data_IF_542329509357
#
_entry.id   IF_542329509357
#
_cell.length_a   1.000
_cell.length_b   1.000
_cell.length_c   1.000
_cell.angle_alpha   90.00
_cell.angle_beta   90.00
_cell.angle_gamma   90.00
#
_symmetry.space_group_name_H-M   'P 1'
#
loop_
_entity.id
_entity.type
_entity.pdbx_description
1 polymer ?
#
# COMPACT_ATOMS: atom_id res chain seq x y z
N UNK A 1 5.67 6.47 3.70
CA UNK A 1 5.64 7.64 3.14
C UNK A 1 7.26 7.30 3.17
N UNK A 2 7.74 7.91 1.59
CA UNK A 2 8.97 7.42 1.46
C UNK A 2 8.95 9.17 0.78
N UNK A 3 9.95 9.19 0.77
CA UNK A 3 11.17 10.60 0.28
C UNK A 3 11.90 10.52 -1.38
N UNK A 4 12.00 10.90 -2.18
CA UNK A 4 12.66 11.34 -3.53
C UNK A 4 13.17 12.31 -3.82
N UNK A 5 14.07 12.42 -3.81
CA UNK A 5 14.91 13.29 -4.08
C UNK A 5 15.20 13.74 -6.08
N UNK A 6 14.70 14.63 -5.99
CA UNK A 6 14.42 15.55 -7.05
C UNK A 6 15.76 16.81 -7.44
N UNK A 7 16.12 17.23 -8.77
CA UNK A 7 16.78 18.56 -8.69
C UNK A 7 15.89 19.80 -8.06
N UNK A 8 15.33 19.69 -8.22
CA UNK A 8 14.02 21.02 -7.96
C UNK A 8 13.63 21.03 -6.43
N UNK A 9 13.34 19.84 -5.72
CA UNK A 9 13.56 19.53 -4.35
C UNK A 9 12.83 18.39 -3.87
N UNK A 10 12.51 17.91 -2.71
CA UNK A 10 11.67 16.55 -2.35
C UNK A 10 10.42 16.52 -3.09
N UNK A 11 9.98 15.21 -3.02
CA UNK A 11 8.85 14.85 -3.25
C UNK A 11 8.75 13.48 -2.31
N UNK A 12 7.51 13.92 -1.99
CA UNK A 12 6.69 12.50 -0.80
C UNK A 12 6.12 11.73 -1.42
N UNK A 13 5.83 10.39 -1.60
CA UNK A 13 5.23 9.24 -1.68
C UNK A 13 4.34 8.33 -1.03
N UNK A 14 3.20 8.50 -0.71
CA UNK A 14 2.24 7.32 0.33
C UNK A 14 1.76 6.40 -0.79
N UNK A 15 1.40 5.37 -0.48
CA UNK A 15 0.47 4.35 -0.82
C UNK A 15 -0.22 4.22 0.02
N UNK A 16 -1.63 3.12 -0.33
CA UNK A 16 -2.25 2.03 0.15
C UNK A 16 -1.86 0.87 -0.41
N UNK A 17 -1.81 -0.31 0.63
CA UNK A 17 -1.35 -1.74 -0.04
C UNK A 17 -2.45 -2.56 0.30
N UNK A 18 -3.23 -3.36 -0.58
CA UNK A 18 -4.23 -4.57 -0.22
C UNK A 18 -3.57 -5.85 0.05
N UNK A 19 -3.40 -5.96 1.25
CA UNK A 19 -2.14 -7.19 2.00
C UNK A 19 -3.02 -8.56 1.23
N UNK A 20 -3.70 -8.85 1.10
CA UNK A 20 -4.46 -10.12 0.36
C UNK A 20 -3.95 -9.88 -1.14
N UNK A 21 -3.66 -9.48 -2.24
CA UNK A 21 -3.32 -9.08 -3.58
C UNK A 21 -1.68 -8.33 -3.47
N UNK A 22 -0.76 -7.93 -2.57
CA UNK A 22 0.11 -7.25 -2.48
C UNK A 22 -0.46 -6.49 -3.68
N UNK A 23 -1.58 -5.27 -3.81
CA UNK A 23 -1.81 -4.76 -4.63
C UNK A 23 -1.24 -3.40 -4.11
N UNK A 24 -1.05 -2.14 -4.48
CA UNK A 24 -1.29 -0.76 -4.53
C UNK A 24 -2.44 -0.11 -5.14
N UNK A 25 -3.55 0.00 -3.96
CA UNK A 25 -4.94 0.28 -4.92
C UNK A 25 -4.79 2.12 -4.78
N UNK A 26 -3.72 2.60 -3.85
CA UNK A 26 -4.14 3.99 -4.04
C UNK A 26 -2.80 4.69 -3.70
N UNK A 27 -2.11 5.64 -4.35
CA UNK A 27 -0.74 6.39 -4.16
C UNK A 27 -0.98 7.93 -4.53
N UNK A 28 -0.40 8.84 -3.46
CA UNK A 28 -0.13 10.18 -4.17
C UNK A 28 0.90 10.82 -3.74
N UNK A 29 1.45 11.60 -4.60
CA UNK A 29 2.72 12.45 -4.42
C UNK A 29 2.41 13.91 -3.79
N UNK A 30 3.18 14.57 -3.34
CA UNK A 30 3.21 15.93 -2.94
C UNK A 30 4.71 16.38 -3.20
N UNK A 31 4.95 17.42 -2.60
CA UNK A 31 6.13 18.78 -2.45
C UNK A 31 6.36 18.49 -1.08
N UNK A 32 5.23 18.60 -0.44
CA UNK A 32 4.99 18.66 1.08
C UNK A 32 4.16 17.57 1.80
N UNK A 33 5.03 16.89 2.98
CA UNK A 33 5.19 16.67 4.16
C UNK A 33 3.75 16.29 5.18
N UNK A 34 2.20 16.71 4.15
CA UNK A 34 1.40 17.38 4.79
C UNK A 34 0.38 15.81 4.78
N UNK A 35 -0.88 15.92 5.57
CA UNK A 35 -1.72 15.03 5.90
C UNK A 35 -2.39 14.70 4.52
N UNK A 36 -2.66 15.76 3.74
CA UNK A 36 -3.20 15.96 2.27
C UNK A 36 -2.86 14.63 1.02
N UNK A 37 -1.84 14.38 1.28
CA UNK A 37 -0.60 13.38 0.92
C UNK A 37 -1.33 11.81 1.27
N UNK A 38 -1.66 11.41 2.35
CA UNK A 38 -2.35 10.46 2.85
C UNK A 38 -3.23 10.29 2.43
N UNK A 39 -4.24 11.36 2.60
CA UNK A 39 -6.04 11.61 2.52
C UNK A 39 -6.02 11.47 0.69
N UNK A 40 -5.36 11.98 0.31
CA UNK A 40 -5.45 11.45 -1.53
C UNK A 40 -5.08 10.11 -1.94
N UNK A 41 -3.87 9.61 -1.44
CA UNK A 41 -3.71 8.33 -1.36
C UNK A 41 -5.19 7.45 -0.96
N UNK A 42 -5.52 7.62 0.41
CA UNK A 42 -6.79 7.13 0.56
C UNK A 42 -8.06 7.05 -0.21
N UNK A 43 -8.05 8.05 -0.55
CA UNK A 43 -9.21 9.00 -1.38
C UNK A 43 -9.34 8.03 -2.46
N UNK A 44 -7.89 8.26 -3.39
CA UNK A 44 -7.91 6.96 -5.14
C UNK A 44 -8.43 5.51 -4.38
N UNK A 45 -7.51 5.09 -3.31
CA UNK A 45 -7.69 3.55 -2.78
C UNK A 45 -9.48 3.27 -2.69
N UNK A 46 -10.07 4.38 -2.31
CA UNK A 46 -11.42 4.11 -1.79
C UNK A 46 -12.73 3.87 -3.06
N UNK A 47 -12.25 4.70 -4.05
CA UNK A 47 -12.69 5.13 -5.32
C UNK A 47 -12.21 3.55 -6.38
N UNK A 48 -10.81 3.32 -5.98
CA UNK A 48 -10.71 2.46 -7.11
C UNK A 48 -11.98 0.97 -6.67
N UNK A 49 -11.50 0.70 -5.08
CA UNK A 49 -11.85 -0.09 -4.49
C UNK A 49 -13.51 -0.51 -4.14
N UNK A 50 -14.11 0.62 -3.87
CA UNK A 50 -15.13 0.77 -2.90
C UNK A 50 -15.92 -0.29 -2.29
N UNK A 51 -14.70 -0.18 -1.05
CA UNK A 51 -14.82 -1.28 -0.18
C UNK A 51 -16.68 -1.53 0.77
N UNK A 52 -16.76 -2.90 1.00
CA UNK A 52 -18.16 -3.29 1.81
C UNK A 52 -17.40 -2.16 3.43
N UNK A 53 -18.28 -2.05 3.80
CA UNK A 53 -18.50 -1.63 5.76
C UNK A 53 -17.62 -3.16 6.30
N UNK A 54 -16.67 -2.91 7.19
CA UNK A 54 -16.18 -3.86 7.74
C UNK A 54 -14.73 -4.45 7.49
N UNK A 55 -14.32 -3.61 6.24
CA UNK A 55 -12.46 -3.41 5.90
C UNK A 55 -11.94 -2.90 6.99
N UNK A 56 -10.87 -3.41 7.44
CA UNK A 56 -9.81 -3.39 8.46
C UNK A 56 -8.88 -2.54 7.71
N UNK A 57 -8.28 -1.17 7.94
CA UNK A 57 -7.25 -0.31 7.82
C UNK A 57 -6.18 0.17 8.55
N UNK A 58 -5.67 -0.68 8.47
CA UNK A 58 -3.88 -0.57 8.97
C UNK A 58 -3.23 0.34 8.81
N UNK A 59 -2.57 0.87 9.42
CA UNK A 59 -1.69 2.27 9.33
C UNK A 59 -0.27 2.23 10.92
N UNK A 60 0.53 2.40 10.73
CA UNK A 60 1.59 3.22 11.50
C UNK A 60 0.83 4.43 12.42
N UNK A 61 1.77 5.19 13.46
CA UNK A 61 1.14 6.16 14.36
C UNK A 61 1.44 7.66 13.58
N UNK A 62 1.77 7.30 11.98
CA UNK A 62 1.99 8.48 11.84
C UNK A 62 1.36 10.00 12.03
N UNK A 63 1.73 10.84 11.69
CA UNK A 63 0.65 11.90 12.31
C UNK A 63 -0.51 12.56 11.04
N UNK A 64 -0.15 11.98 10.36
CA UNK A 64 -0.90 11.76 8.60
C UNK A 64 -2.03 11.42 8.95
N UNK A 65 -2.15 9.55 9.17
CA UNK A 65 -2.78 8.60 9.64
C UNK A 65 -3.63 8.50 10.88
N UNK A 66 -2.67 9.63 11.94
CA UNK A 66 -3.76 10.02 13.02
C UNK A 66 -4.98 11.29 13.31
N UNK A 67 -4.69 11.96 11.76
CA UNK A 67 -5.03 13.27 11.96
C UNK A 67 -6.69 12.71 11.64
N UNK A 68 -7.57 13.78 11.91
CA UNK A 68 -9.14 13.96 11.89
C UNK A 68 -9.62 13.71 10.85
N UNK A 69 -9.76 14.27 9.58
CA UNK A 69 -9.70 14.17 8.38
C UNK A 69 -9.37 12.62 8.03
N UNK A 70 -8.35 12.09 8.22
CA UNK A 70 -8.00 11.11 7.28
C UNK A 70 -8.78 9.80 8.44
N UNK A 71 -9.09 9.71 9.71
CA UNK A 71 -9.69 9.12 10.40
C UNK A 71 -11.77 8.98 10.17
N UNK A 72 -11.82 10.34 9.83
CA UNK A 72 -13.36 10.23 9.44
C UNK A 72 -13.66 10.25 8.32
N UNK A 73 -12.48 10.31 7.22
CA UNK A 73 -12.88 9.18 5.93
C UNK A 73 -12.74 7.99 6.04
N UNK A 74 -12.31 7.11 6.85
CA UNK A 74 -12.41 5.94 7.16
C UNK A 74 -13.82 5.31 7.74
N UNK A 75 -14.32 6.41 8.66
CA UNK A 75 -15.14 6.15 9.45
C UNK A 75 -16.90 6.16 8.68
N UNK A 76 -16.72 7.19 7.56
CA UNK A 76 -17.71 7.44 6.65
C UNK A 76 -18.30 6.26 6.36
N UNK A 77 -16.92 5.44 5.80
CA UNK A 77 -16.85 4.66 4.76
C UNK A 77 -17.56 3.18 5.48
N UNK A 78 -17.62 3.17 7.18
CA UNK A 78 -17.63 1.54 7.76
C UNK A 78 -16.46 1.23 7.92
N UNK A 79 -15.21 1.62 7.54
CA UNK A 79 -13.82 0.88 7.89
C UNK A 79 -13.42 1.20 9.21
N UNK A 80 -13.02 -0.23 9.44
CA UNK A 80 -12.24 -0.21 10.79
C UNK A 80 -10.90 0.33 10.87
N UNK A 81 -10.71 0.76 11.80
CA UNK A 81 -8.77 1.70 12.10
C UNK A 81 -8.92 0.54 13.03
N UNK A 82 -7.53 0.33 12.83
CA UNK A 82 -6.32 -0.53 13.15
C UNK A 82 -4.83 0.36 13.21
N UNK A 83 -4.17 0.27 14.31
CA UNK A 83 -3.12 0.80 14.54
C UNK A 83 -1.71 -0.01 14.88
N UNK A 84 -0.41 0.43 14.77
CA UNK A 84 0.27 -0.17 14.91
C UNK A 84 0.69 0.09 16.66
N UNK A 85 1.11 -1.08 17.24
CA UNK A 85 1.69 -0.71 18.64
C UNK A 85 2.87 0.19 18.43
N UNK A 86 3.19 0.84 19.84
CA UNK A 86 3.55 1.83 19.62
C UNK A 86 5.40 0.96 19.69
N UNK A 87 6.17 1.28 18.80
CA UNK A 87 7.29 0.89 18.54
C UNK A 87 7.07 -0.97 17.98
N UNK A 88 6.35 -1.21 17.64
CA UNK A 88 6.36 -2.47 16.87
C UNK A 88 6.00 -2.06 15.65
N UNK A 89 7.04 -2.04 14.77
CA UNK A 89 7.29 -2.02 13.44
C UNK A 89 6.97 -3.21 12.35
N UNK A 90 6.88 -4.85 13.27
CA UNK A 90 6.79 -5.69 12.33
C UNK A 90 5.19 -5.64 11.61
N UNK A 91 4.43 -5.19 12.27
CA UNK A 91 2.67 -5.01 12.03
C UNK A 91 2.81 -4.17 10.64
N UNK A 92 3.64 -2.87 10.19
CA UNK A 92 3.80 -2.42 9.03
C UNK A 92 5.12 -3.39 7.62
N UNK A 93 5.67 -4.33 8.14
CA UNK A 93 6.10 -5.40 6.99
C UNK A 93 6.31 -5.01 5.71
N UNK A 94 4.91 -4.68 5.34
CA UNK A 94 4.58 -5.03 4.05
C UNK A 94 4.15 -3.63 3.37
N UNK A 95 4.48 -2.64 3.84
CA UNK A 95 4.50 -1.40 3.06
C UNK A 95 5.63 -0.94 3.15
N UNK A 96 6.82 -1.34 4.54
CA UNK A 96 8.27 -1.00 4.18
C UNK A 96 8.57 -2.19 2.95
N UNK A 97 8.18 -3.11 2.80
CA UNK A 97 8.76 -4.22 1.76
C UNK A 97 8.92 -2.98 0.36
N UNK A 98 7.24 -3.01 0.37
CA UNK A 98 7.06 -2.18 -1.13
C UNK A 98 8.13 -1.07 -1.16
N UNK A 99 8.18 -0.25 -0.17
CA UNK A 99 9.04 0.63 -0.16
C UNK A 99 10.89 0.67 -0.39
N UNK A 100 11.00 0.03 0.71
CA UNK A 100 12.27 -1.02 -0.14
C UNK A 100 12.48 -1.25 -1.22
N UNK A 101 11.49 -2.15 -2.29
CA UNK A 101 11.46 -2.63 -3.53
C UNK A 101 11.70 -1.20 -4.34
N UNK A 102 10.47 -0.56 -4.34
CA UNK A 102 10.23 0.78 -5.19
C UNK A 102 11.74 1.52 -5.22
N UNK A 103 12.15 1.51 -3.93
CA UNK A 103 13.50 2.45 -4.03
C UNK A 103 14.72 2.08 -4.47
N UNK A 104 14.82 0.19 -4.71
CA UNK A 104 15.55 -0.33 -5.16
C UNK A 104 15.46 -0.13 -6.45
N UNK A 105 14.38 -0.37 -7.03
CA UNK A 105 14.16 -0.58 -8.37
C UNK A 105 13.37 0.70 -9.74
N UNK A 106 13.53 1.79 -8.84
CA UNK A 106 13.24 2.55 -9.13
C UNK A 106 13.84 3.97 -8.89
N UNK A 107 13.74 4.04 -7.65
CA UNK A 107 14.14 5.18 -6.77
C UNK A 107 15.49 6.15 -6.87
N UNK A 108 16.48 5.22 -6.30
CA UNK A 108 17.98 4.73 -6.24
C UNK A 108 18.71 5.32 -7.63
N UNK A 109 18.11 4.16 -8.65
CA UNK A 109 18.91 4.14 -9.62
C UNK A 109 18.66 5.52 -10.55
N UNK A 110 18.19 6.23 -10.48
CA UNK A 110 17.65 7.43 -11.18
C UNK A 110 18.21 8.89 -10.24
N UNK A 111 18.64 9.94 -10.92
CA UNK A 111 19.06 11.35 -10.71
C UNK A 111 17.65 12.06 -11.66
N UNK A 112 16.61 12.27 -10.55
CA UNK A 112 15.81 12.64 -11.06
C UNK A 112 15.65 14.13 -11.46
N UNK A 113 15.46 15.02 -12.65
CA UNK A 113 15.74 16.20 -12.56
C UNK A 113 14.35 17.03 -12.48
N UNK A 114 13.39 16.79 -12.42
CA UNK A 114 11.67 17.60 -11.87
C UNK A 114 11.05 16.51 -10.92
N UNK A 115 10.57 17.08 -10.33
CA UNK A 115 9.33 16.13 -9.34
C UNK A 115 8.19 15.62 -10.50
N UNK A 116 7.85 16.31 -11.07
CA UNK A 116 7.13 16.15 -12.44
C UNK A 116 7.72 14.32 -13.63
N UNK A 117 8.89 14.65 -13.56
CA UNK A 117 9.58 13.08 -13.58
C UNK A 117 9.54 12.09 -12.84
N UNK A 118 9.96 11.78 -11.97
CA UNK A 118 9.61 11.64 -11.11
C UNK A 118 8.21 10.78 -10.34
N UNK A 119 7.49 11.63 -10.45
CA UNK A 119 5.90 11.63 -10.37
C UNK A 119 5.59 10.66 -11.38
N UNK A 120 5.68 10.83 -12.86
CA UNK A 120 5.39 9.82 -13.97
C UNK A 120 6.13 8.74 -14.04
N UNK A 121 7.31 8.45 -13.31
CA UNK A 121 8.16 7.50 -12.96
C UNK A 121 7.16 6.61 -12.21
N UNK A 122 6.67 7.09 -10.84
CA UNK A 122 6.24 6.75 -9.95
C UNK A 122 4.90 5.83 -10.51
N UNK A 123 4.00 6.72 -11.22
CA UNK A 123 2.69 6.19 -11.64
C UNK A 123 2.73 4.91 -12.94
N UNK A 124 4.06 5.14 -14.04
CA UNK A 124 4.11 4.01 -15.10
C UNK A 124 4.81 2.65 -14.14
N UNK A 125 5.45 3.15 -12.63
CA UNK A 125 6.24 2.17 -12.38
C UNK A 125 5.27 1.35 -11.78
N UNK A 126 3.92 1.89 -10.53
CA UNK A 126 2.99 1.24 -10.13
C UNK A 126 2.18 0.95 -11.24
N UNK A 127 1.29 1.46 -11.82
CA UNK A 127 0.27 1.65 -12.52
C UNK A 127 0.41 0.32 -13.52
N UNK A 128 1.79 0.07 -14.15
CA UNK A 128 2.21 -0.32 -15.19
C UNK A 128 2.81 -1.36 -15.49
N UNK A 129 4.08 -1.61 -14.17
CA UNK A 129 4.58 -2.41 -13.89
C UNK A 129 4.27 -3.20 -12.32
N UNK A 130 4.30 -2.57 -11.55
CA UNK A 130 4.20 -3.44 -10.37
C UNK A 130 2.71 -4.16 -10.03
N UNK A 131 1.57 -3.82 -10.30
CA UNK A 131 0.49 -4.31 -10.27
C UNK A 131 0.09 -4.71 -11.23
N UNK A 132 0.26 -5.09 -12.21
CA UNK A 132 0.04 -5.91 -13.29
C UNK A 132 1.16 -6.86 -13.96
N UNK A 133 2.49 -6.27 -13.92
CA UNK A 133 3.70 -7.59 -14.06
C UNK A 133 4.16 -8.35 -12.97
N UNK A 134 5.10 -7.04 -11.91
CA UNK A 134 5.70 -7.55 -11.20
C UNK A 134 5.17 -9.12 -10.45
N UNK A 135 6.18 -10.18 -10.44
CA UNK A 135 5.95 -11.22 -9.49
C UNK A 135 6.32 -10.78 -7.78
N UNK A 136 5.26 -11.56 -7.19
CA UNK A 136 5.34 -11.71 -6.04
C UNK A 136 5.19 -13.22 -5.55
N UNK A 137 6.38 -13.91 -4.84
CA UNK A 137 6.90 -14.92 -4.11
C UNK A 137 5.90 -15.35 -3.71
N UNK A 138 5.38 -14.68 -2.58
CA UNK A 138 4.49 -14.86 -1.32
C UNK A 138 3.08 -15.09 -2.40
N UNK A 139 2.49 -14.80 -3.67
CA UNK A 139 1.45 -15.02 -4.26
C UNK A 139 1.64 -16.13 -5.13
N UNK A 140 2.85 -17.24 -5.02
CA UNK A 140 2.95 -18.00 -6.05
C UNK A 140 3.62 -17.09 -7.09
N UNK A 141 4.32 -16.25 -7.13
CA UNK A 141 5.43 -15.62 -8.71
C UNK A 141 3.91 -15.34 -9.38
N UNK A 142 2.93 -14.69 -9.03
CA UNK A 142 1.84 -14.03 -9.60
C UNK A 142 2.33 -12.45 -9.56
N UNK A 143 1.72 -11.96 -10.12
CA UNK A 143 1.64 -10.48 -10.26
C UNK A 143 0.25 -10.10 -9.27
N UNK A 144 0.10 -9.48 -8.75
CA UNK A 144 -1.59 -8.46 -7.64
C UNK A 144 -2.13 -8.70 -8.66
N UNK A 145 -2.41 -7.85 -10.11
CA UNK A 145 -3.55 -8.35 -10.60
C UNK A 145 -3.83 -9.36 -11.09
N UNK A 146 -2.85 -10.44 -11.46
CA UNK A 146 -2.94 -11.64 -12.19
C UNK A 146 -3.75 -12.53 -10.93
N UNK A 147 -3.45 -12.29 -9.57
CA UNK A 147 -3.75 -13.23 -8.51
C UNK A 147 -5.26 -12.98 -8.51
N UNK A 148 -5.08 -11.66 -8.30
CA UNK A 148 -6.45 -11.06 -7.58
C UNK A 148 -8.30 -11.56 -8.78
N UNK A 149 -7.41 -12.08 -9.98
CA UNK A 149 -8.24 -11.99 -11.31
C UNK A 149 -9.00 -13.75 -10.97
N UNK A 150 -8.23 -14.76 -9.88
CA UNK A 150 -8.42 -16.19 -9.86
C UNK A 150 -9.18 -16.24 -8.32
N UNK A 151 -9.58 -15.05 -7.90
CA UNK A 151 -10.64 -15.03 -6.41
C UNK A 151 -9.86 -16.12 -5.48
N UNK A 152 -10.60 -16.07 -4.34
CA UNK A 152 -10.22 -16.15 -2.83
C UNK A 152 -10.02 -18.16 -3.32
N UNK A 153 -10.42 -19.07 -4.11
CA UNK A 153 -10.51 -19.93 -4.22
C UNK A 153 -9.96 -21.28 -5.27
N UNK A 154 -8.72 -20.85 -5.78
CA UNK A 154 -7.76 -21.31 -6.40
C UNK A 154 -6.38 -22.03 -5.53
N UNK A 155 -6.12 -22.76 -4.74
CA UNK A 155 -4.92 -23.07 -4.46
C UNK A 155 -3.67 -23.00 -3.30
N UNK A 156 -4.38 -21.77 -2.56
CA UNK A 156 -4.01 -20.57 -1.69
C UNK A 156 -3.92 -21.75 -0.64
N UNK A 157 -5.39 -22.52 -0.67
CA UNK A 157 -5.60 -23.19 0.70
C UNK A 157 -4.49 -24.45 1.32
N UNK A 158 -3.43 -24.34 0.13
CA UNK A 158 -2.94 -25.88 0.72
C UNK A 158 -1.17 -25.53 0.72
N UNK A 159 -1.00 -23.90 0.99
CA UNK A 159 0.58 -23.47 1.14
C UNK A 159 0.33 -22.92 2.58
N UNK A 160 -0.86 -22.07 2.88
CA UNK A 160 -0.97 -21.59 4.10
C UNK A 160 -0.95 -22.92 5.38
N UNK A 161 -1.11 -24.16 5.25
CA UNK A 161 -1.61 -25.03 5.57
C UNK A 161 -0.30 -25.80 6.65
N UNK A 162 0.71 -24.93 5.55
CA UNK A 162 1.80 -26.19 6.08
C UNK A 162 3.18 -25.26 7.03
N UNK A 163 2.59 -23.72 7.20
CA UNK A 163 3.80 -23.18 8.38
C UNK A 163 2.57 -22.35 9.12
N UNK A 164 2.50 -23.25 10.36
CA UNK A 164 2.19 -23.25 11.90
C UNK A 164 2.47 -21.95 12.52
N UNK A 165 2.48 -20.52 12.45
CA UNK A 165 2.09 -19.86 13.47
C UNK A 165 0.47 -19.36 13.42
N UNK A 166 0.45 -18.93 14.84
CA UNK A 166 -0.64 -18.56 14.97
C UNK A 166 -0.87 -17.40 14.70
N UNK A 167 -1.49 -17.30 13.56
CA UNK A 167 -1.72 -15.94 12.81
C UNK A 167 -3.52 -16.06 13.02
N UNK A 168 -3.94 -15.38 13.51
CA UNK A 168 -5.69 -14.88 13.18
C UNK A 168 -6.24 -15.30 12.06
N UNK A 169 -7.46 -16.33 12.17
CA UNK A 169 -8.15 -17.27 11.60
C UNK A 169 -9.11 -15.66 10.58
N UNK A 170 -8.06 -14.87 9.66
CA UNK A 170 -9.16 -14.14 8.77
C UNK A 170 -9.93 -14.69 7.90
N UNK A 171 -11.12 -14.84 8.32
CA UNK A 171 -12.36 -15.16 8.04
C UNK A 171 -12.33 -13.90 7.00
N UNK A 172 -12.53 -13.95 5.78
CA UNK A 172 -12.94 -12.89 4.47
C UNK A 172 -12.91 -11.61 4.33
N UNK A 173 -11.64 -11.36 5.96
CA UNK A 173 -11.36 -9.46 6.10
C UNK A 173 -9.99 -9.45 5.14
N UNK A 174 -10.56 -8.37 4.35
CA UNK A 174 -9.42 -7.60 3.54
C UNK A 174 -8.95 -6.35 4.63
N UNK A 175 -7.79 -6.94 4.70
CA UNK A 175 -6.60 -5.55 5.44
C UNK A 175 -6.35 -4.88 4.14
N UNK A 176 -6.00 -3.76 4.63
CA UNK A 176 -5.41 -2.74 3.74
C UNK A 176 -4.64 -1.84 4.53
N UNK A 177 -3.37 -1.48 4.38
CA UNK A 177 -2.22 -1.09 4.82
C UNK A 177 -1.47 0.47 4.35
N UNK A 178 -1.63 1.32 5.04
CA UNK A 178 -0.47 2.34 4.63
C UNK A 178 0.42 3.18 5.13
#
# INVERSE_FOLDING_TARGET
IAYIWTAEDGLYLTVVLDLFARRDVGWATNDRLKRNLAVEALRRALVARNPAPGLVHHSDRGSQYCSVDYQALLRKRGILISMSGRGNCDDNSMVETFFKTIKSELIWPVAWQSRQQAENAVARYIDGFYNPVRRHSSLGFQSAIAFERKGPGSELNALHKSRASPVLSYSNDRVVIA
#
